data_IF_078688015141
#
_entry.id   IF_078688015141
#
_cell.length_a   1.000
_cell.length_b   1.000
_cell.length_c   1.000
_cell.angle_alpha   90.00
_cell.angle_beta   90.00
_cell.angle_gamma   90.00
#
_symmetry.space_group_name_H-M   'P 1'
#
loop_
_entity.id
_entity.type
_entity.pdbx_description
1 polymer ?
#
# COMPACT_ATOMS: atom_id res chain seq x y z
N UNK A 1 -29.21 -19.37 30.33
CA UNK A 1 -28.15 -19.94 29.42
C UNK A 1 -27.96 -19.54 28.08
N UNK A 2 -29.43 -18.42 27.90
CA UNK A 2 -28.83 -17.55 26.42
C UNK A 2 -28.17 -16.83 26.40
N UNK A 3 -28.12 -16.13 27.36
CA UNK A 3 -27.08 -14.97 27.81
C UNK A 3 -25.93 -14.93 27.84
N UNK A 4 -25.49 -16.20 29.03
CA UNK A 4 -24.40 -16.82 28.59
C UNK A 4 -23.94 -16.92 27.39
N UNK A 5 -24.24 -17.38 26.44
CA UNK A 5 -23.73 -18.00 25.09
C UNK A 5 -23.48 -16.56 24.05
N UNK A 6 -24.81 -15.43 24.34
CA UNK A 6 -24.77 -14.09 23.82
C UNK A 6 -23.63 -13.30 24.22
N UNK A 7 -23.21 -13.57 25.60
CA UNK A 7 -21.99 -13.22 26.01
C UNK A 7 -20.80 -13.55 25.46
N UNK A 8 -20.81 -14.87 25.51
CA UNK A 8 -19.46 -15.47 25.01
C UNK A 8 -19.52 -14.95 23.67
N UNK A 9 -19.97 -14.94 22.64
CA UNK A 9 -20.13 -14.35 21.23
C UNK A 9 -19.51 -13.41 20.96
N UNK A 10 -20.38 -11.91 22.46
CA UNK A 10 -19.84 -11.07 22.31
C UNK A 10 -18.60 -10.67 22.22
N UNK A 11 -17.98 -11.14 23.65
CA UNK A 11 -16.34 -11.10 23.94
C UNK A 11 -15.80 -11.70 23.15
N UNK A 12 -16.51 -12.84 21.62
CA UNK A 12 -15.33 -13.77 20.64
C UNK A 12 -15.32 -12.37 19.89
N UNK A 13 -16.57 -11.53 19.47
CA UNK A 13 -16.53 -10.59 18.49
C UNK A 13 -15.28 -9.46 18.90
N UNK A 14 -15.50 -8.77 19.75
CA UNK A 14 -14.87 -7.88 20.49
C UNK A 14 -13.70 -7.94 20.43
N UNK A 15 -12.96 -9.70 20.26
CA UNK A 15 -11.83 -10.05 20.23
C UNK A 15 -10.86 -10.17 19.01
N UNK A 16 -12.06 -10.58 18.37
CA UNK A 16 -11.95 -10.43 16.47
C UNK A 16 -11.53 -8.99 16.38
N UNK A 17 -12.20 -8.18 17.28
CA UNK A 17 -12.65 -6.47 16.29
C UNK A 17 -10.94 -6.09 16.96
N UNK A 18 -10.73 -6.06 17.96
CA UNK A 18 -9.35 -5.57 18.86
C UNK A 18 -8.13 -6.25 18.20
N UNK A 19 -8.28 -7.93 17.67
CA UNK A 19 -6.97 -8.20 17.16
C UNK A 19 -6.50 -8.53 16.05
N UNK A 20 -7.75 -8.34 15.26
CA UNK A 20 -7.65 -8.50 13.86
C UNK A 20 -8.17 -7.16 12.79
N UNK A 21 -9.37 -6.33 13.25
CA UNK A 21 -9.50 -5.56 12.80
C UNK A 21 -8.78 -3.96 12.75
N UNK A 22 -7.96 -4.10 13.94
CA UNK A 22 -7.34 -3.08 14.72
C UNK A 22 -5.78 -3.18 13.99
N UNK A 23 -5.23 -4.53 13.92
CA UNK A 23 -4.26 -4.56 13.51
C UNK A 23 -4.35 -4.24 11.96
N UNK A 24 -5.11 -4.76 10.91
CA UNK A 24 -5.73 -4.08 9.66
C UNK A 24 -5.28 -2.52 9.42
N UNK A 25 -6.36 -2.60 10.25
CA UNK A 25 -6.32 -0.42 10.33
C UNK A 25 -4.94 -0.38 10.24
N UNK A 26 -3.57 -0.68 11.26
CA UNK A 26 -2.36 -0.09 11.71
C UNK A 26 -1.98 -0.31 10.27
N UNK A 27 -1.84 -1.57 9.76
CA UNK A 27 -1.47 -2.27 8.43
C UNK A 27 -1.47 -0.93 7.13
N UNK A 28 -2.71 -0.86 7.07
CA UNK A 28 -3.47 0.31 6.03
C UNK A 28 -2.58 2.05 6.19
N UNK A 29 -2.71 1.89 7.82
CA UNK A 29 -1.73 3.88 7.72
C UNK A 29 -0.70 4.15 7.25
N UNK A 30 0.12 2.39 8.17
CA UNK A 30 1.37 2.26 7.90
C UNK A 30 1.90 2.21 5.90
N UNK A 31 0.64 1.73 5.59
CA UNK A 31 1.43 1.25 3.96
C UNK A 31 0.38 2.78 3.19
N UNK A 32 0.11 3.83 3.82
CA UNK A 32 -0.18 4.86 3.54
C UNK A 32 0.86 6.14 3.77
N UNK A 33 1.83 5.88 4.79
CA UNK A 33 2.95 6.72 4.79
C UNK A 33 3.91 5.90 3.71
N UNK A 34 3.96 4.55 3.79
CA UNK A 34 4.81 4.23 2.79
C UNK A 34 4.77 5.02 1.59
N UNK A 35 3.36 5.22 1.10
CA UNK A 35 3.09 5.40 -0.31
C UNK A 35 3.36 6.78 -0.28
N UNK A 36 3.03 7.72 0.40
CA UNK A 36 3.74 8.99 0.58
C UNK A 36 4.98 9.46 0.54
N UNK A 37 5.77 8.66 1.10
CA UNK A 37 7.34 8.80 0.99
C UNK A 37 7.48 8.34 -0.94
N UNK A 38 6.74 7.21 -1.08
CA UNK A 38 7.18 6.93 -2.40
C UNK A 38 6.75 7.98 -3.51
N UNK A 39 5.79 8.59 -3.24
CA UNK A 39 4.95 9.62 -3.73
C UNK A 39 6.17 10.99 -4.05
N UNK A 40 6.71 11.09 -2.57
CA UNK A 40 7.58 12.31 -2.51
C UNK A 40 9.34 11.84 -3.84
N UNK A 41 9.62 11.00 -3.23
CA UNK A 41 10.53 10.13 -4.17
C UNK A 41 10.24 10.44 -5.39
N UNK A 42 9.22 10.28 -6.07
CA UNK A 42 8.64 10.32 -7.53
C UNK A 42 9.20 11.60 -7.80
N UNK A 43 8.23 12.52 -7.03
CA UNK A 43 8.55 13.89 -7.31
C UNK A 43 9.55 14.56 -7.24
N UNK A 44 10.68 14.00 -6.84
CA UNK A 44 11.90 14.67 -6.44
C UNK A 44 12.90 14.34 -7.52
N UNK A 45 12.85 12.58 -7.95
CA UNK A 45 13.44 12.37 -9.12
C UNK A 45 13.08 13.20 -10.42
N UNK A 46 11.72 13.00 -10.82
CA UNK A 46 11.12 13.57 -11.94
C UNK A 46 11.64 15.39 -12.18
N UNK A 47 11.47 16.04 -10.93
CA UNK A 47 12.06 17.77 -10.48
C UNK A 47 13.46 17.36 -11.06
N UNK A 48 14.48 16.42 -10.85
CA UNK A 48 15.58 16.15 -11.38
C UNK A 48 16.13 16.25 -12.50
N UNK A 49 15.19 15.23 -13.36
CA UNK A 49 14.96 14.71 -14.93
C UNK A 49 15.34 15.89 -15.41
N UNK A 50 13.95 16.75 -15.02
CA UNK A 50 13.38 17.86 -15.80
C UNK A 50 14.51 19.31 -15.72
N UNK A 51 15.68 19.09 -14.79
CA UNK A 51 16.43 20.28 -15.06
C UNK A 51 17.61 19.88 -15.64
N UNK A 52 17.98 18.33 -16.17
CA UNK A 52 18.72 18.37 -17.01
C UNK A 52 18.07 18.34 -18.39
N UNK A 53 16.78 17.75 -18.81
CA UNK A 53 15.89 17.76 -19.83
C UNK A 53 15.44 19.00 -20.53
N UNK A 54 16.43 19.78 -20.58
CA UNK A 54 16.02 20.97 -21.56
C UNK A 54 14.57 21.14 -22.97
N UNK A 55 14.28 20.10 -23.79
CA UNK A 55 13.84 20.23 -24.58
C UNK A 55 12.35 19.94 -23.97
N UNK A 56 11.40 21.28 -24.67
CA UNK A 56 10.05 21.66 -24.57
C UNK A 56 8.99 20.02 -24.85
N UNK A 57 9.55 19.62 -26.13
CA UNK A 57 8.69 18.36 -27.04
C UNK A 57 8.86 17.23 -25.71
N UNK A 58 9.81 17.28 -24.95
CA UNK A 58 9.69 16.07 -23.95
C UNK A 58 8.93 16.14 -22.60
N UNK A 59 7.88 15.23 -22.59
CA UNK A 59 6.52 15.60 -21.08
C UNK A 59 7.57 15.01 -19.76
N UNK A 60 7.88 16.20 -19.02
CA UNK A 60 8.09 15.22 -17.80
C UNK A 60 7.50 16.33 -16.93
N UNK A 61 6.06 15.41 -16.05
CA UNK A 61 5.70 15.92 -14.75
C UNK A 61 5.12 15.03 -14.30
N UNK A 62 4.27 15.50 -13.38
CA UNK A 62 3.38 14.23 -12.41
C UNK A 62 2.04 15.29 -11.75
N UNK A 63 1.27 14.33 -11.82
CA UNK A 63 0.12 14.72 -11.35
C UNK A 63 -0.56 13.95 -9.89
N UNK A 64 -0.77 15.09 -8.78
CA UNK A 64 -1.09 13.91 -7.73
C UNK A 64 -2.91 13.92 -7.91
N UNK A 65 -3.17 12.69 -7.65
CA UNK A 65 -4.72 12.51 -8.07
C UNK A 65 -5.13 11.78 -6.60
N UNK A 66 -4.42 12.19 -5.40
CA UNK A 66 -5.12 11.73 -4.08
C UNK A 66 -4.50 10.73 -3.30
N UNK A 67 -4.70 10.58 -2.42
CA UNK A 67 -3.85 9.75 -1.01
C UNK A 67 -3.30 8.02 -1.81
N UNK A 68 -4.27 8.28 -2.40
CA UNK A 68 -4.00 6.84 -3.31
C UNK A 68 -3.49 6.39 -4.90
N UNK A 69 -2.87 7.71 -5.31
CA UNK A 69 -2.35 7.80 -6.63
C UNK A 69 -1.74 8.74 -7.10
N UNK A 70 -0.90 8.47 -8.06
CA UNK A 70 0.16 9.81 -8.54
C UNK A 70 0.20 9.19 -10.13
N UNK A 71 0.66 10.06 -11.12
CA UNK A 71 0.52 9.68 -12.43
C UNK A 71 1.91 10.61 -12.89
N UNK A 72 2.71 9.83 -13.11
CA UNK A 72 4.17 10.27 -13.54
C UNK A 72 4.07 9.78 -15.12
N UNK A 73 4.01 11.16 -15.86
CA UNK A 73 4.56 11.37 -17.42
C UNK A 73 5.59 11.87 -17.99
N UNK A 74 6.67 10.81 -18.44
CA UNK A 74 7.71 10.63 -18.90
C UNK A 74 7.57 9.97 -20.77
N UNK A 75 7.94 11.63 -20.85
CA UNK A 75 7.70 11.78 -22.71
C UNK A 75 6.55 10.73 -23.02
N UNK A 76 6.28 10.00 -24.00
CA UNK A 76 5.15 9.18 -24.53
C UNK A 76 4.54 8.51 -23.51
N UNK A 77 4.91 8.11 -22.32
CA UNK A 77 4.73 7.11 -21.66
C UNK A 77 3.90 7.64 -20.17
N UNK A 78 3.52 6.92 -19.61
CA UNK A 78 2.22 7.35 -18.77
C UNK A 78 2.67 6.41 -17.10
N UNK A 79 3.18 7.06 -16.41
CA UNK A 79 2.79 5.80 -15.11
C UNK A 79 2.18 5.73 -14.09
N UNK A 80 1.28 5.01 -14.05
CA UNK A 80 0.21 5.30 -12.69
C UNK A 80 0.55 4.30 -11.47
N UNK A 81 1.19 4.99 -10.60
CA UNK A 81 1.17 4.73 -9.25
C UNK A 81 0.03 3.93 -8.18
N UNK A 82 -0.79 3.40 -7.98
CA UNK A 82 -1.93 3.08 -7.20
C UNK A 82 -1.82 2.49 -6.04
N UNK A 83 -1.59 2.89 -4.73
CA UNK A 83 -2.20 2.53 -3.48
C UNK A 83 -3.78 1.61 -4.01
N UNK A 84 -3.47 -0.02 -3.11
CA UNK A 84 -4.67 -0.44 -3.01
C UNK A 84 -5.15 -0.26 -1.75
N UNK A 85 -6.46 -0.44 -1.39
CA UNK A 85 -7.29 0.48 -0.57
C UNK A 85 -7.02 -1.33 0.71
N UNK A 86 -7.34 -2.26 0.30
CA UNK A 86 -7.13 -3.73 0.83
C UNK A 86 -5.77 -3.76 1.78
N UNK A 87 -5.67 -4.10 3.17
CA UNK A 87 -4.82 -4.69 3.63
C UNK A 87 -4.78 -6.39 3.27
N UNK A 88 -3.56 -7.30 3.08
CA UNK A 88 -3.67 -8.24 2.48
C UNK A 88 -2.90 -9.28 3.47
N UNK A 89 -3.12 -10.29 3.48
CA UNK A 89 -2.69 -11.66 4.57
C UNK A 89 -2.08 -12.46 3.53
N UNK A 90 -0.83 -12.56 3.64
CA UNK A 90 0.09 -13.94 2.96
C UNK A 90 -0.79 -15.70 3.27
N UNK A 91 -1.23 -16.16 2.02
CA UNK A 91 -1.52 -17.72 2.51
C UNK A 91 -0.79 -18.11 3.33
N UNK A 92 -1.54 -19.17 4.25
CA UNK A 92 -1.17 -20.08 5.35
C UNK A 92 -0.22 -20.92 4.50
N UNK A 93 -0.18 -21.23 3.91
CA UNK A 93 0.53 -22.33 3.17
C UNK A 93 2.00 -21.70 2.03
N UNK A 94 1.92 -20.13 2.23
CA UNK A 94 3.06 -20.08 1.33
C UNK A 94 4.37 -20.14 1.70
N UNK A 95 5.41 -20.71 1.15
CA UNK A 95 6.58 -20.91 1.34
C UNK A 95 7.46 -19.31 1.94
N UNK A 96 6.65 -18.59 1.88
CA UNK A 96 7.78 -17.14 2.79
C UNK A 96 7.38 -17.34 4.19
N UNK A 97 6.12 -17.82 4.61
CA UNK A 97 6.37 -18.10 6.33
C UNK A 97 7.21 -18.67 6.91
N UNK A 98 8.15 -19.62 5.84
CA UNK A 98 9.50 -19.87 6.77
C UNK A 98 10.91 -19.47 6.40
N UNK A 99 10.78 -17.74 6.02
CA UNK A 99 11.28 -16.83 6.28
C UNK A 99 11.70 -16.19 7.60
N UNK A 100 12.85 -16.15 7.76
CA UNK A 100 13.10 -15.30 9.32
C UNK A 100 12.10 -14.08 9.64
N UNK A 101 12.30 -13.08 8.82
CA UNK A 101 11.01 -12.24 8.96
C UNK A 101 9.65 -12.40 9.77
N UNK A 102 8.82 -13.33 8.52
CA UNK A 102 7.25 -13.87 8.57
C UNK A 102 8.21 -14.74 10.31
N UNK A 103 8.50 -15.51 10.62
CA UNK A 103 8.91 -16.44 12.01
C UNK A 103 9.16 -15.57 13.18
N UNK A 104 9.43 -14.18 12.91
CA UNK A 104 9.88 -13.13 14.30
C UNK A 104 8.26 -12.57 14.84
N UNK A 105 7.19 -12.66 13.65
CA UNK A 105 5.79 -12.48 14.23
C UNK A 105 5.18 -12.57 13.10
N UNK A 106 3.93 -13.55 13.35
CA UNK A 106 2.92 -13.82 12.38
C UNK A 106 2.16 -12.37 11.45
N UNK A 107 1.76 -11.56 12.27
CA UNK A 107 1.67 -10.01 11.94
C UNK A 107 2.28 -10.05 10.40
N UNK A 108 3.48 -10.35 10.36
CA UNK A 108 4.43 -9.76 8.97
C UNK A 108 4.21 -10.30 7.96
N UNK A 109 3.29 -11.26 8.35
CA UNK A 109 2.25 -11.62 7.02
C UNK A 109 1.32 -10.81 6.68
N UNK A 110 0.76 -9.79 7.04
CA UNK A 110 0.11 -8.36 6.45
C UNK A 110 0.65 -7.73 5.37
N UNK A 111 0.21 -7.29 4.55
CA UNK A 111 0.87 -6.48 3.30
C UNK A 111 -0.15 -5.61 2.91
N UNK A 112 0.38 -4.31 1.98
CA UNK A 112 -0.29 -3.76 1.24
C UNK A 112 0.27 -3.88 -0.49
N UNK A 113 -0.44 -3.49 -1.23
CA UNK A 113 0.43 -3.47 -2.73
C UNK A 113 0.02 -2.09 -3.45
N UNK A 114 1.46 -1.83 -3.68
CA UNK A 114 1.09 -1.00 -5.00
C UNK A 114 1.51 -1.40 -6.45
N UNK A 115 -0.01 -0.97 -7.27
CA UNK A 115 -0.10 -0.93 -8.56
C UNK A 115 0.67 -0.06 -9.28
N UNK A 116 1.46 -0.81 -10.55
CA UNK A 116 2.28 0.15 -11.56
C UNK A 116 1.67 -0.29 -13.04
N UNK A 117 1.08 0.39 -13.37
CA UNK A 117 0.73 0.26 -14.80
C UNK A 117 1.37 1.46 -15.86
N UNK A 118 1.71 1.02 -17.03
CA UNK A 118 2.39 2.18 -18.31
C UNK A 118 1.66 1.65 -19.15
N UNK A 119 1.12 3.10 -19.19
CA UNK A 119 0.31 3.47 -20.58
C UNK A 119 0.79 4.18 -21.27
N UNK A 120 0.49 3.79 -23.13
CA UNK A 120 1.21 4.66 -24.01
C UNK A 120 -0.10 6.39 -24.37
N UNK A 121 0.64 7.28 -24.58
CA UNK A 121 -0.14 8.22 -24.85
C UNK A 121 0.19 8.15 -26.62
#
# INVERSE_FOLDING_TARGET
>A
MKEKELNKNREHLLKLLLDKSALKQDVADDCEKVFMSFKKAICKELDALKLKIKDPRIRLNYEDKGEHEIHAYIGSDVLVFNLHRNVFKMPDNDPLWGTAYFRSNENNGYFGIINIFNFQL
#
